data_IF_782922293875
#
_entry.id   IF_782922293875
#
_cell.length_a   1.000
_cell.length_b   1.000
_cell.length_c   1.000
_cell.angle_alpha   90.00
_cell.angle_beta   90.00
_cell.angle_gamma   90.00
#
_symmetry.space_group_name_H-M   'P 1'
#
loop_
_entity.id
_entity.type
_entity.pdbx_description
1 polymer ?
#
# COMPACT_ATOMS: atom_id res chain seq x y z
N UNK A 1 12.20 8.69 -0.62
CA UNK A 1 11.08 8.63 -1.20
C UNK A 1 10.27 8.17 0.24
N UNK A 2 9.89 7.32 0.75
CA UNK A 2 9.37 7.28 2.31
C UNK A 2 8.99 8.45 2.71
N UNK A 3 9.43 9.55 3.20
CA UNK A 3 9.57 10.33 3.75
C UNK A 3 8.43 11.23 3.22
N UNK A 4 8.33 11.34 1.99
CA UNK A 4 7.40 12.09 0.85
C UNK A 4 6.10 11.35 0.85
N UNK A 5 6.27 9.87 0.73
CA UNK A 5 4.88 8.78 0.65
C UNK A 5 4.11 9.03 2.05
N UNK A 6 4.97 9.36 3.25
CA UNK A 6 4.69 9.55 4.49
C UNK A 6 3.79 11.39 4.99
N UNK A 7 5.12 12.28 4.61
CA UNK A 7 3.80 13.42 4.32
C UNK A 7 2.52 13.68 3.82
N UNK A 8 2.50 13.09 2.51
CA UNK A 8 1.09 12.60 1.92
C UNK A 8 0.02 12.39 2.33
N UNK A 9 0.70 11.01 3.07
CA UNK A 9 -0.33 10.56 3.49
C UNK A 9 -1.06 11.18 5.74
N UNK A 10 -0.11 11.58 6.09
CA UNK A 10 -0.09 12.56 7.26
C UNK A 10 -1.00 14.20 6.66
N UNK A 11 -1.30 14.50 5.64
CA UNK A 11 -1.69 15.85 5.53
C UNK A 11 -3.04 15.10 5.22
N UNK A 12 -3.59 14.11 4.71
CA UNK A 12 -4.95 13.68 4.25
C UNK A 12 -5.60 12.31 5.29
N UNK A 13 -5.01 11.80 6.09
CA UNK A 13 -5.62 11.16 7.19
C UNK A 13 -5.32 11.32 8.22
N UNK A 14 -6.24 11.71 9.41
CA UNK A 14 -5.89 11.74 10.84
C UNK A 14 -6.02 10.52 11.47
N UNK A 15 -4.42 10.38 11.85
CA UNK A 15 -3.95 9.03 12.63
C UNK A 15 -3.30 9.50 13.64
N UNK A 16 -3.59 10.42 14.56
CA UNK A 16 -3.50 10.40 15.58
C UNK A 16 -4.06 9.77 16.64
N UNK A 17 -3.07 9.32 17.72
CA UNK A 17 -3.61 8.62 18.39
C UNK A 17 -3.69 6.84 17.70
N UNK A 18 -3.19 6.61 16.52
CA UNK A 18 -3.45 5.59 15.67
C UNK A 18 -2.12 4.92 15.50
N UNK A 19 -1.37 3.37 15.14
CA UNK A 19 -0.62 2.79 15.12
C UNK A 19 -0.90 2.95 13.14
N UNK A 20 -0.11 3.16 12.53
CA UNK A 20 -0.51 3.19 11.39
C UNK A 20 0.64 2.44 10.16
N UNK A 21 0.64 1.79 9.35
CA UNK A 21 1.43 1.14 8.26
C UNK A 21 0.98 1.96 6.73
N UNK A 22 1.90 2.63 6.33
CA UNK A 22 1.64 3.03 4.81
C UNK A 22 2.75 1.87 3.71
N UNK A 23 2.01 1.70 2.91
CA UNK A 23 2.56 0.97 1.84
C UNK A 23 2.26 1.55 0.36
N UNK A 24 3.26 1.57 -0.21
CA UNK A 24 3.74 2.63 -1.70
C UNK A 24 4.36 1.33 -3.11
N UNK A 25 3.62 0.25 -3.38
CA UNK A 25 4.11 -0.66 -4.09
C UNK A 25 4.07 0.09 -5.55
N UNK A 26 5.80 0.20 -6.34
CA UNK A 26 5.88 0.74 -7.19
C UNK A 26 6.55 -0.02 -8.05
N UNK A 27 7.01 -0.15 -9.22
CA UNK A 27 7.58 -0.88 -10.11
C UNK A 27 8.84 -1.79 -9.33
N UNK A 28 9.48 -1.24 -8.64
CA UNK A 28 10.84 -1.86 -8.37
C UNK A 28 10.60 -2.18 -7.14
N UNK A 29 10.60 -1.73 -6.30
CA UNK A 29 10.30 -1.85 -4.70
C UNK A 29 8.22 -1.47 -4.16
N UNK A 30 8.75 -1.98 -3.17
CA UNK A 30 8.02 -1.61 -1.49
C UNK A 30 8.40 -0.59 -0.60
N UNK A 31 7.98 0.38 -0.94
CA UNK A 31 8.72 1.19 0.26
C UNK A 31 7.04 0.92 1.20
N UNK A 32 7.75 0.75 2.90
CA UNK A 32 7.28 0.39 3.98
C UNK A 32 7.38 2.15 4.78
N UNK A 33 6.25 2.32 5.59
CA UNK A 33 6.73 3.30 6.41
C UNK A 33 6.00 3.02 8.04
N UNK A 34 5.87 2.53 9.18
CA UNK A 34 5.49 2.55 10.00
C UNK A 34 5.49 4.43 11.22
N UNK A 35 4.56 4.59 11.24
CA UNK A 35 3.75 5.77 12.27
C UNK A 35 3.32 5.27 13.71
N UNK A 36 3.83 5.92 14.47
CA UNK A 36 2.66 5.88 15.72
C UNK A 36 2.38 7.32 16.14
N UNK A 37 0.92 8.32 16.53
CA UNK A 37 1.03 9.14 16.78
C UNK A 37 1.14 9.92 15.67
N UNK A 38 1.22 10.02 14.65
CA UNK A 38 1.99 10.74 13.33
C UNK A 38 3.11 10.49 13.25
N UNK A 39 3.87 10.08 14.28
CA UNK A 39 5.77 10.42 14.07
C UNK A 39 6.04 8.55 13.48
N UNK A 40 6.68 9.13 12.92
CA UNK A 40 7.38 8.12 11.97
C UNK A 40 8.65 7.27 12.73
N UNK A 41 8.05 5.88 13.33
CA UNK A 41 9.32 5.32 13.57
C UNK A 41 10.00 4.14 13.15
N UNK A 42 9.67 3.88 12.00
CA UNK A 42 10.20 2.66 10.99
C UNK A 42 9.85 2.84 9.73
N UNK A 43 11.06 2.96 8.90
CA UNK A 43 10.68 2.67 7.49
C UNK A 43 11.96 1.38 6.50
N UNK A 44 11.16 1.20 5.82
CA UNK A 44 11.77 0.03 4.83
C UNK A 44 11.78 -0.05 3.80
N UNK A 45 12.47 -0.37 2.82
CA UNK A 45 12.62 -0.50 1.39
C UNK A 45 12.53 -2.07 0.50
N UNK A 46 11.69 -2.48 -0.20
CA UNK A 46 12.08 -3.46 -0.06
C UNK A 46 12.25 -4.00 -1.85
N UNK A 47 12.67 -5.31 -2.29
CA UNK A 47 12.52 -5.21 -3.59
C UNK A 47 11.33 -6.31 -4.01
N UNK A 48 10.00 -5.81 -3.67
CA UNK A 48 8.84 -6.50 -3.96
C UNK A 48 7.73 -5.18 -4.68
N UNK A 49 8.19 -4.28 -5.53
CA UNK A 49 7.54 -4.04 -6.75
C UNK A 49 6.83 -4.49 -7.63
N UNK A 50 5.81 -4.11 -8.19
CA UNK A 50 5.01 -4.93 -9.08
C UNK A 50 5.64 -5.59 -10.14
N UNK A 51 6.26 -4.63 -10.80
CA UNK A 51 7.67 -4.87 -12.25
C UNK A 51 7.76 -6.24 -11.72
N UNK A 52 8.99 -6.03 -10.56
CA UNK A 52 10.32 -6.74 -10.31
C UNK A 52 9.41 -8.34 -10.04
N UNK A 53 8.61 -8.69 -9.67
CA UNK A 53 8.25 -9.53 -8.95
C UNK A 53 7.03 -10.57 -9.80
N UNK A 54 6.57 -9.56 -10.62
CA UNK A 54 5.93 -10.17 -12.25
C UNK A 54 7.19 -10.76 -12.69
N UNK A 55 8.10 -10.15 -13.54
CA UNK A 55 9.34 -10.59 -14.07
C UNK A 55 9.69 -11.95 -13.25
N UNK A 56 10.30 -11.64 -12.11
CA UNK A 56 10.82 -12.20 -10.92
C UNK A 56 10.37 -14.03 -10.77
N UNK A 57 8.73 -13.88 -10.35
CA UNK A 57 7.96 -15.01 -9.97
C UNK A 57 6.84 -15.06 -10.77
N UNK A 58 6.67 -14.33 -11.79
CA UNK A 58 5.64 -14.96 -12.62
C UNK A 58 5.33 -14.88 -14.09
N UNK A 59 5.95 -13.76 -14.49
CA UNK A 59 6.16 -14.33 -16.49
C UNK A 59 7.11 -15.22 -16.69
N UNK A 60 6.27 -16.42 -17.43
CA UNK A 60 6.66 -17.45 -18.20
C UNK A 60 6.84 -18.72 -17.26
N UNK A 61 6.02 -18.69 -16.02
CA UNK A 61 5.26 -20.05 -15.32
C UNK A 61 4.03 -19.81 -15.95
N UNK A 62 4.25 -21.21 -16.38
CA UNK A 62 2.71 -22.28 -16.93
C UNK A 62 1.68 -22.22 -15.49
N UNK A 63 1.85 -22.58 -14.31
CA UNK A 63 1.10 -22.66 -13.25
C UNK A 63 1.36 -21.27 -12.37
N UNK A 64 0.59 -20.56 -12.92
CA UNK A 64 -0.29 -19.54 -12.26
C UNK A 64 -0.73 -19.41 -10.71
N UNK A 65 -1.31 -20.54 -9.98
CA UNK A 65 -1.27 -20.97 -8.60
C UNK A 65 0.03 -21.24 -7.84
N UNK A 66 0.88 -21.84 -8.68
CA UNK A 66 2.52 -22.47 -8.27
C UNK A 66 3.66 -21.28 -8.07
N UNK A 67 3.17 -20.33 -8.77
CA UNK A 67 3.96 -19.11 -9.47
C UNK A 67 3.71 -18.19 -8.02
N UNK A 68 2.26 -17.82 -7.63
CA UNK A 68 1.56 -16.63 -6.38
C UNK A 68 2.28 -17.39 -5.51
N UNK A 69 2.07 -18.58 -5.12
CA UNK A 69 2.45 -19.05 -3.74
C UNK A 69 4.06 -18.97 -3.70
N UNK A 70 4.75 -19.27 -4.90
CA UNK A 70 6.06 -18.61 -4.79
C UNK A 70 6.36 -17.63 -4.59
N UNK A 71 6.05 -16.55 -5.17
CA UNK A 71 6.24 -15.11 -4.70
C UNK A 71 5.47 -14.75 -3.27
N UNK A 72 4.18 -15.11 -3.09
CA UNK A 72 3.92 -15.23 -1.37
C UNK A 72 4.84 -15.26 -0.14
N UNK A 73 5.48 -16.52 -0.43
CA UNK A 73 6.44 -17.01 0.76
C UNK A 73 7.91 -16.31 0.19
N UNK A 74 8.09 -15.93 -0.83
CA UNK A 74 8.99 -14.96 -0.88
C UNK A 74 8.78 -13.36 -0.18
N UNK A 75 7.75 -12.93 -0.76
CA UNK A 75 6.90 -11.57 0.10
C UNK A 75 7.16 -11.84 1.44
N UNK A 76 6.38 -12.93 2.18
CA UNK A 76 6.31 -12.89 3.64
C UNK A 76 7.84 -12.95 4.38
N UNK A 77 8.75 -13.88 3.36
CA UNK A 77 10.19 -13.38 4.22
C UNK A 77 11.08 -12.06 3.79
N UNK A 78 10.68 -11.35 3.13
CA UNK A 78 10.99 -10.15 3.15
C UNK A 78 9.94 -9.30 3.86
N UNK A 79 8.87 -8.88 4.16
CA UNK A 79 8.36 -8.13 4.76
C UNK A 79 8.27 -8.38 6.52
N UNK A 80 8.71 -9.83 7.22
CA UNK A 80 9.06 -10.12 8.17
C UNK A 80 9.85 -9.02 8.93
N UNK A 81 10.69 -8.95 7.93
CA UNK A 81 12.32 -8.13 8.43
C UNK A 81 12.19 -6.61 8.43
N UNK A 82 10.83 -6.42 7.74
CA UNK A 82 10.76 -4.85 7.42
C UNK A 82 10.46 -4.17 8.73
N UNK A 83 9.36 -4.69 9.50
CA UNK A 83 8.59 -3.93 10.65
C UNK A 83 9.00 -4.83 11.99
N UNK A 84 9.16 -4.23 13.25
CA UNK A 84 8.53 -4.88 14.01
C UNK A 84 6.76 -5.61 14.22
N UNK A 85 6.29 -6.64 13.65
CA UNK A 85 5.04 -6.70 13.16
C UNK A 85 4.37 -7.12 14.34
N UNK A 86 4.83 -7.61 15.60
CA UNK A 86 4.40 -8.31 16.99
C UNK A 86 4.34 -7.20 17.43
N UNK A 87 4.63 -6.08 17.43
CA UNK A 87 4.49 -4.77 17.83
C UNK A 87 3.61 -4.04 17.12
N UNK A 88 3.37 -3.93 16.02
CA UNK A 88 2.04 -3.29 14.90
C UNK A 88 1.01 -4.32 14.95
N UNK A 89 0.17 -5.01 15.89
CA UNK A 89 -0.38 -5.67 15.68
C UNK A 89 -1.49 -5.01 15.06
N UNK A 90 -2.26 -5.18 13.93
CA UNK A 90 -3.65 -4.36 13.63
C UNK A 90 -3.76 -3.28 13.40
N UNK A 91 -2.74 -2.32 12.81
CA UNK A 91 -2.31 -0.79 12.13
C UNK A 91 -3.65 -0.84 11.64
N UNK A 92 -3.43 0.62 11.20
CA UNK A 92 -4.43 1.24 9.88
C UNK A 92 -3.35 1.04 8.98
N UNK A 93 -3.54 0.53 8.33
CA UNK A 93 -2.91 0.11 7.12
C UNK A 93 -3.56 0.98 5.75
N UNK A 94 -2.38 1.79 5.16
CA UNK A 94 -2.87 2.77 4.37
C UNK A 94 -1.93 2.40 2.49
N UNK A 95 -2.33 2.40 1.81
CA UNK A 95 -1.78 1.86 0.47
C UNK A 95 -2.40 3.25 -0.79
N UNK A 96 -0.58 2.93 -1.16
CA UNK A 96 -0.61 4.30 -2.03
C UNK A 96 -0.07 3.91 -3.12
N UNK A 97 -0.07 4.56 -4.21
CA UNK A 97 0.29 3.93 -5.66
C UNK A 97 -0.54 3.30 -6.37
N UNK A 98 -0.29 3.29 -7.62
CA UNK A 98 -1.18 2.70 -8.74
C UNK A 98 -1.27 1.15 -8.21
N UNK A 99 -0.06 -0.19 -7.88
CA UNK A 99 -1.54 -1.31 -6.90
C UNK A 99 -2.53 -1.00 -6.55
N UNK A 100 -2.53 -0.12 -5.47
CA UNK A 100 -3.70 -0.03 -4.78
C UNK A 100 -4.74 1.10 -4.94
N UNK A 101 -4.33 2.15 -5.97
CA UNK A 101 -5.45 2.58 -6.21
C UNK A 101 -5.99 1.46 -7.80
N UNK A 102 -5.43 0.90 -8.45
CA UNK A 102 -6.60 -0.29 -9.33
C UNK A 102 -7.30 -0.94 -8.03
N UNK A 103 -6.05 -1.66 -7.44
CA UNK A 103 -7.73 -2.34 -6.55
C UNK A 103 -8.53 -1.98 -5.72
N UNK A 104 -8.91 -0.21 -4.98
CA UNK A 104 -10.07 0.19 -4.58
C UNK A 104 -10.61 -0.05 -5.89
N UNK A 105 -10.73 0.25 -7.04
CA UNK A 105 -11.49 0.50 -8.55
C UNK A 105 -12.07 -0.86 -8.84
N UNK A 106 -10.95 -1.95 -8.75
CA UNK A 106 -11.76 -3.25 -8.83
C UNK A 106 -12.53 -3.78 -7.54
N UNK A 107 -12.27 -3.41 -6.44
CA UNK A 107 -12.88 -3.83 -5.47
C UNK A 107 -14.50 -3.02 -5.54
N UNK A 108 -13.97 -1.68 -6.10
CA UNK A 108 -15.37 -0.70 -6.51
C UNK A 108 -16.63 -1.28 -7.12
N UNK A 109 -15.75 -1.47 -8.09
CA UNK A 109 -17.07 -1.88 -9.56
C UNK A 109 -17.41 -3.53 -9.07
N UNK A 110 -16.77 -4.23 -8.36
CA UNK A 110 -17.43 -5.59 -7.87
C UNK A 110 -17.92 -5.52 -7.04
N UNK A 111 -18.19 -4.45 -6.46
CA UNK A 111 -19.54 -4.79 -5.73
C UNK A 111 -20.41 -3.75 -6.51
N UNK A 112 -20.79 -3.60 -7.72
CA UNK A 112 -21.34 -3.42 -8.47
C UNK A 112 -22.08 -1.47 -8.78
N UNK A 113 -21.16 -0.97 -7.79
CA UNK A 113 -20.90 0.29 -7.69
C UNK A 113 -20.44 1.06 -8.74
N UNK A 114 -20.64 2.45 -8.92
CA UNK A 114 -19.94 3.51 -10.08
C UNK A 114 -18.51 3.58 -9.64
N UNK A 115 -17.34 3.79 -10.42
CA UNK A 115 -16.08 3.38 -10.17
C UNK A 115 -16.32 5.29 -9.70
N UNK A 116 -16.08 5.89 -8.50
CA UNK A 116 -15.39 7.21 -8.68
C UNK A 116 -14.12 7.86 -9.26
N UNK A 117 -14.32 8.89 -9.60
CA UNK A 117 -12.84 9.84 -10.33
C UNK A 117 -11.90 9.34 -9.21
N UNK A 118 -12.30 9.56 -7.95
CA UNK A 118 -11.42 9.75 -6.65
C UNK A 118 -11.69 8.34 -6.14
N UNK A 119 -10.27 7.28 -5.84
CA UNK A 119 -10.75 6.61 -4.75
C UNK A 119 -9.91 6.74 -3.55
N UNK A 120 -9.53 8.12 -3.52
CA UNK A 120 -9.08 8.15 -2.02
C UNK A 120 -10.15 7.64 -0.59
N UNK A 121 -9.47 7.55 0.20
CA UNK A 121 -10.84 6.80 1.04
C UNK A 121 -11.36 5.43 1.13
N UNK A 122 -11.16 4.83 0.07
CA UNK A 122 -11.76 3.82 -0.21
C UNK A 122 -10.96 2.92 0.52
N UNK A 123 -11.67 1.84 1.30
CA UNK A 123 -11.42 0.83 2.02
C UNK A 123 -11.88 -0.49 1.10
N UNK A 124 -10.68 -1.44 1.40
CA UNK A 124 -10.54 -2.91 0.86
C UNK A 124 -10.72 -4.10 1.87
N UNK A 125 -11.28 -4.54 1.84
CA UNK A 125 -10.99 -5.82 2.73
C UNK A 125 -10.04 -7.17 2.57
N UNK A 126 -9.35 -7.87 3.48
CA UNK A 126 -8.50 -8.86 3.05
C UNK A 126 -9.06 -9.63 2.33
N UNK A 127 -10.57 -10.28 2.37
CA UNK A 127 -11.45 -10.81 1.84
C UNK A 127 -11.50 -10.63 0.11
N UNK A 128 -11.93 -9.49 0.17
CA UNK A 128 -11.94 -8.63 -1.37
C UNK A 128 -10.01 -8.48 -2.21
N UNK A 129 -9.31 -8.51 -1.55
CA UNK A 129 -7.82 -8.72 -2.12
C UNK A 129 -7.60 -10.40 -2.40
N UNK A 130 -7.91 -11.20 -1.48
CA UNK A 130 -7.58 -12.34 -1.84
C UNK A 130 -8.50 -13.16 -3.12
N UNK A 131 -10.44 -12.47 -3.03
CA UNK A 131 -10.91 -12.45 -4.45
C UNK A 131 -10.82 -12.19 -5.31
N UNK A 132 -10.05 -11.10 -5.52
CA UNK A 132 -9.40 -10.17 -6.83
C UNK A 132 -8.24 -10.73 -7.39
N UNK A 133 -7.28 -11.06 -6.32
CA UNK A 133 -5.69 -11.89 -6.87
C UNK A 133 -6.29 -13.60 -6.95
N UNK A 134 -7.44 -14.09 -6.84
CA UNK A 134 -7.86 -15.51 -7.56
C UNK A 134 -8.74 -15.36 -9.18
N UNK A 135 -9.37 -14.07 -8.42
CA UNK A 135 -10.26 -14.11 -10.02
C UNK A 135 -9.15 -13.65 -11.12
N UNK A 136 -8.09 -12.92 -10.77
CA UNK A 136 -7.16 -12.47 -11.93
C UNK A 136 -6.21 -13.36 -12.21
N UNK A 137 -5.78 -14.27 -11.29
CA UNK A 137 -5.27 -15.18 -11.30
C UNK A 137 -5.43 -16.39 -12.46
N UNK A 138 -6.33 -16.25 -12.55
CA UNK A 138 -7.51 -17.57 -13.70
C UNK A 138 -7.23 -16.76 -15.08
N UNK A 139 -7.26 -15.68 -15.18
CA UNK A 139 -7.19 -14.76 -16.58
C UNK A 139 -5.75 -14.71 -16.67
N UNK A 140 -5.64 -14.41 -18.84
CA UNK A 140 -4.80 -14.16 -19.04
C UNK A 140 -4.53 -12.59 -19.47
N UNK A 141 -3.01 -12.08 -19.43
CA UNK A 141 -3.01 -10.60 -19.54
C UNK A 141 -4.23 -9.71 -20.43
N UNK A 142 -4.81 -10.35 -21.24
CA UNK A 142 -5.46 -9.46 -22.61
C UNK A 142 -6.44 -9.52 -22.14
N UNK A 143 -7.23 -10.52 -20.91
CA UNK A 143 -8.21 -10.59 -20.54
C UNK A 143 -8.55 -9.86 -19.14
N UNK A 144 -7.45 -9.72 -18.75
CA UNK A 144 -7.15 -8.65 -17.37
C UNK A 144 -7.06 -6.73 -18.14
N UNK A 145 -7.14 -6.76 -19.18
CA UNK A 145 -6.70 -5.29 -19.79
C UNK A 145 -8.66 -4.88 -20.14
N UNK A 146 -9.30 -5.62 -20.31
CA UNK A 146 -10.72 -5.54 -20.17
C UNK A 146 -11.41 -5.68 -18.60
N UNK A 147 -10.73 -5.57 -17.67
CA UNK A 147 -11.25 -5.41 -16.04
C UNK A 147 -11.74 -4.28 -15.89
N UNK A 148 -13.38 -3.89 -15.54
CA UNK A 148 -13.06 -2.58 -14.70
C UNK A 148 -12.92 -2.65 -13.73
N UNK A 149 -11.98 -1.12 -13.87
CA UNK A 149 -11.49 -0.50 -12.68
C UNK A 149 -10.15 -0.72 -12.50
N UNK A 150 -9.55 -1.24 -13.38
CA UNK A 150 -8.00 -1.95 -13.84
C UNK A 150 -7.18 -0.91 -15.00
N UNK A 151 -6.42 -0.24 -15.03
CA UNK A 151 -5.51 0.05 -15.87
C UNK A 151 -5.17 -0.84 -16.23
N UNK A 152 -4.98 -0.46 -18.14
CA UNK A 152 -4.66 -1.59 -19.27
C UNK A 152 -3.69 -1.79 -18.49
N UNK A 153 -2.57 -0.95 -18.51
CA UNK A 153 -1.01 -1.03 -18.60
C UNK A 153 -0.94 -1.58 -17.09
N UNK A 154 -1.11 -2.16 -16.24
CA UNK A 154 -1.22 -2.76 -14.97
C UNK A 154 -1.49 -4.22 -15.20
N UNK A 155 -2.17 -4.74 -16.55
CA UNK A 155 -3.26 -5.76 -16.43
C UNK A 155 -1.85 -6.98 -16.16
N UNK A 156 -0.63 -6.95 -16.79
CA UNK A 156 0.59 -7.68 -16.55
C UNK A 156 0.85 -8.21 -15.27
N UNK A 157 1.42 -6.73 -14.65
CA UNK A 157 1.85 -6.17 -13.30
C UNK A 157 1.11 -6.95 -11.72
N UNK A 158 -0.50 -6.42 -12.28
CA UNK A 158 -1.52 -6.28 -11.08
C UNK A 158 -1.50 -7.96 -10.10
N UNK A 159 -1.34 -9.04 -10.45
CA UNK A 159 -1.34 -10.22 -9.80
C UNK A 159 -0.20 -10.10 -8.75
N UNK A 160 0.82 -9.79 -9.45
CA UNK A 160 2.07 -9.68 -8.47
C UNK A 160 2.33 -8.75 -7.10
N UNK A 161 1.39 -7.56 -7.20
CA UNK A 161 1.46 -6.27 -6.77
C UNK A 161 0.09 -6.72 -5.62
N UNK A 162 -0.84 -7.42 -6.14
CA UNK A 162 -2.06 -8.15 -5.27
C UNK A 162 -1.52 -8.98 -4.15
N UNK A 163 -0.51 -10.30 -4.54
CA UNK A 163 -0.07 -10.94 -4.04
C UNK A 163 0.68 -10.45 -2.79
N UNK A 164 1.51 -9.43 -3.32
CA UNK A 164 2.60 -9.03 -1.99
C UNK A 164 1.64 -7.94 -0.96
N UNK A 165 0.55 -7.66 -1.61
CA UNK A 165 -0.48 -6.81 -1.11
C UNK A 165 -1.36 -7.85 0.23
N UNK A 166 -1.51 -9.24 -0.39
CA UNK A 166 -2.25 -9.59 0.39
C UNK A 166 -1.37 -10.39 1.66
N UNK A 167 -0.24 -10.79 1.32
CA UNK A 167 0.81 -11.49 2.18
C UNK A 167 1.65 -10.10 3.40
N UNK A 168 0.93 -8.58 3.04
CA UNK A 168 0.99 -7.66 3.86
C UNK A 168 0.33 -7.58 4.64
N UNK A 169 -1.07 -7.75 4.36
CA UNK A 169 -2.36 -7.84 5.12
C UNK A 169 -2.41 -8.85 6.17
N UNK A 170 -1.83 -10.14 5.84
CA UNK A 170 -1.70 -11.29 6.83
C UNK A 170 -1.01 -11.05 7.61
N UNK A 171 0.91 -10.26 7.54
CA UNK A 171 1.49 -10.09 8.58
C UNK A 171 0.91 -8.81 9.31
N UNK A 172 0.55 -7.48 9.03
CA UNK A 172 -0.19 -7.28 9.78
C UNK A 172 -1.33 -7.20 10.92
N UNK A 173 -2.08 -8.69 10.42
CA UNK A 173 -2.78 -9.48 11.27
C UNK A 173 -4.37 -7.96 10.96
N UNK A 174 -4.36 -6.84 9.51
CA UNK A 174 -5.53 -6.26 9.24
C UNK A 174 -6.42 -6.42 8.42
N UNK A 175 -7.65 -6.59 8.83
CA UNK A 175 -8.54 -6.52 7.86
C UNK A 175 -8.80 -6.16 7.10
N UNK A 176 -8.00 -4.95 6.97
CA UNK A 176 -8.43 -4.26 5.57
C UNK A 176 -7.44 -3.21 5.58
N UNK A 177 -7.69 -2.26 4.27
CA UNK A 177 -6.67 -1.48 4.13
C UNK A 177 -7.52 0.13 3.00
N UNK A 178 -6.75 1.10 3.24
CA UNK A 178 -7.70 1.84 2.89
C UNK A 178 -6.74 2.61 1.89
N UNK A 179 -7.22 3.25 0.92
CA UNK A 179 -6.51 3.57 -0.47
C UNK A 179 -6.03 4.87 -0.22
N UNK A 180 -4.87 5.23 -0.98
CA UNK A 180 -4.38 6.84 -0.69
C UNK A 180 -4.45 6.76 -2.27
N UNK A 181 -5.21 7.87 -2.80
CA UNK A 181 -5.06 8.31 -4.53
C UNK A 181 -3.56 9.65 -3.98
N UNK A 182 -3.21 9.99 -2.98
CA UNK A 182 -1.50 10.56 -3.08
C UNK A 182 -0.63 9.79 -2.50
N UNK A 183 0.22 9.83 -3.22
CA UNK A 183 2.10 9.48 -3.15
C UNK A 183 2.88 10.24 -3.21
N UNK A 184 3.87 9.69 -3.50
CA UNK A 184 4.91 10.43 -3.40
C UNK A 184 5.28 11.78 -3.74
N UNK A 185 4.62 12.03 -5.41
CA UNK A 185 4.11 13.24 -5.96
C UNK A 185 3.72 14.29 -5.22
N UNK A 186 2.57 14.55 -5.06
CA UNK A 186 1.54 15.09 -3.89
C UNK A 186 2.84 15.42 -2.78
N UNK A 187 2.96 14.54 -1.83
CA UNK A 187 4.39 14.39 -1.03
C UNK A 187 5.10 15.40 -1.32
N UNK A 188 6.06 15.38 -2.88
CA UNK A 188 6.89 16.46 -2.96
C UNK A 188 6.11 18.02 -2.99
N UNK A 189 4.76 17.83 -3.74
CA UNK A 189 4.06 18.99 -3.76
C UNK A 189 4.82 19.73 -2.45
N UNK A 190 3.92 18.81 -1.50
CA UNK A 190 3.81 19.42 -0.56
C UNK A 190 5.06 20.36 0.75
N UNK A 191 5.63 19.58 0.27
CA UNK A 191 7.17 19.93 0.43
C UNK A 191 7.36 21.28 0.15
N UNK A 192 7.47 21.56 -1.19
CA UNK A 192 8.03 22.40 -2.20
C UNK A 192 6.77 23.66 -1.41
N UNK A 193 6.02 23.52 -1.83
CA UNK A 193 4.50 24.58 -0.60
C UNK A 193 4.69 24.59 0.47
N UNK A 194 5.97 24.34 1.30
CA UNK A 194 6.25 24.65 2.36
C UNK A 194 4.90 24.13 3.71
N UNK A 195 4.05 23.34 3.41
CA UNK A 195 3.02 22.83 4.18
C UNK A 195 3.47 21.70 5.01
N UNK A 196 3.15 22.33 6.51
CA UNK A 196 3.58 21.30 7.50
C UNK A 196 2.64 20.15 7.45
N UNK A 197 3.13 19.03 7.85
CA UNK A 197 2.22 18.03 8.08
C UNK A 197 1.32 18.78 9.57
N UNK A 198 -0.17 18.09 9.68
CA UNK A 198 -0.60 18.75 10.46
C UNK A 198 0.13 17.99 12.17
N UNK A 199 0.24 18.83 12.85
CA UNK A 199 0.75 18.37 14.14
C UNK A 199 0.13 17.66 14.53
N UNK A 200 -0.16 16.68 15.79
CA UNK A 200 -0.75 15.65 16.63
C UNK A 200 -1.53 17.09 17.26
N UNK A 201 -2.98 16.91 17.36
CA UNK A 201 -4.09 17.67 18.18
C UNK A 201 -3.64 17.72 19.79
N UNK A 202 -2.63 16.56 20.12
CA UNK A 202 -2.21 16.84 21.85
C UNK A 202 -1.21 17.89 21.81
N UNK A 203 -1.38 19.05 22.98
CA UNK A 203 -0.86 19.92 23.44
C UNK A 203 0.83 19.63 23.88
N UNK A 204 0.86 18.31 24.15
CA UNK A 204 2.44 17.74 24.97
C UNK A 204 2.73 17.00 24.16
N UNK A 205 2.46 16.69 22.91
CA UNK A 205 3.39 15.91 22.13
C UNK A 205 3.82 17.29 20.96
N UNK A 206 2.93 18.33 20.73
CA UNK A 206 3.26 19.38 20.16
C UNK A 206 4.52 20.31 20.79
N UNK A 207 4.30 20.31 22.02
CA UNK A 207 5.14 20.56 22.93
C UNK A 207 6.90 20.47 23.00
N UNK A 208 7.02 18.90 23.12
CA UNK A 208 7.44 17.80 22.72
C UNK A 208 8.72 17.83 21.26
N UNK A 209 8.01 18.05 20.47
CA UNK A 209 8.31 17.95 18.75
C UNK A 209 8.90 19.33 18.40
N UNK A 210 8.51 20.46 19.30
CA UNK A 210 8.86 22.10 18.91
C UNK A 210 10.35 21.65 19.79
N UNK A 211 10.53 21.58 21.30
CA UNK A 211 12.03 20.93 21.89
C UNK A 211 12.77 20.39 20.74
N UNK A 212 12.38 19.23 20.14
CA UNK A 212 13.35 18.10 19.43
C UNK A 212 13.84 19.09 17.79
N UNK A 213 12.74 20.19 17.53
CA UNK A 213 13.51 20.75 16.30
C UNK A 213 14.06 21.76 16.67
N UNK A 214 14.21 22.56 18.04
CA UNK A 214 15.45 23.93 18.19
C UNK A 214 16.79 23.01 18.43
N UNK A 215 17.42 21.59 18.81
CA UNK A 215 17.93 21.53 18.72
C UNK A 215 18.90 20.83 17.11
#
# INVERSE_FOLDING_TARGET
EATLSWRSVAHHFQLDGARAVVADIGGGSLELIGAVDGLVEATASLPLGAVRTTETHIAGHRDMPKAIEGLRRHARRQLRKALPWREWTAPVLIGSGGTFTNLGRMAVARRGLPVPDSIHGSRVTTAEVEQLLEWLATRTAEQRRHVLGLNVERADIIVAGLAVTAELLDLADARELTVSAFGLREGLLLEMAGATPQLPSDPLLQAALLVYASD
#
